data_IF_026244111949
#
_entry.id   IF_026244111949
#
_cell.length_a   1.000
_cell.length_b   1.000
_cell.length_c   1.000
_cell.angle_alpha   90.00
_cell.angle_beta   90.00
_cell.angle_gamma   90.00
#
_symmetry.space_group_name_H-M   'P 1'
#
loop_
_entity.id
_entity.type
_entity.pdbx_description
1 polymer ?
#
# COMPACT_ATOMS: atom_id res chain seq x y z
N UNK A 1 -11.65 17.09 -3.11
CA UNK A 1 -11.84 17.67 -1.43
C UNK A 1 -10.07 17.46 -1.17
N UNK A 2 -8.80 18.14 -1.60
CA UNK A 2 -7.49 18.04 -1.30
C UNK A 2 -7.18 17.95 0.54
N UNK A 3 -6.38 17.00 0.82
CA UNK A 3 -6.17 16.83 2.23
C UNK A 3 -6.00 17.68 2.52
N UNK A 4 -6.75 18.25 4.03
CA UNK A 4 -6.43 19.00 4.70
C UNK A 4 -5.67 18.94 5.81
N UNK A 5 -4.99 18.01 6.36
CA UNK A 5 -4.04 17.82 6.81
C UNK A 5 -3.76 15.89 7.31
N UNK A 6 -2.57 15.48 7.08
CA UNK A 6 -2.14 14.23 7.75
C UNK A 6 -1.68 14.46 8.95
N UNK A 7 -1.67 14.08 10.13
CA UNK A 7 -0.73 14.80 10.86
C UNK A 7 -0.02 13.39 11.22
N UNK A 8 1.26 13.16 11.61
CA UNK A 8 1.98 11.95 11.83
C UNK A 8 2.31 12.49 13.72
N UNK A 9 2.61 11.02 14.13
CA UNK A 9 2.51 11.38 15.08
C UNK A 9 3.61 10.41 15.68
N UNK A 10 4.66 11.40 15.37
CA UNK A 10 6.51 10.81 15.67
C UNK A 10 6.65 10.66 16.95
N UNK A 11 7.14 9.58 17.25
CA UNK A 11 7.50 9.33 18.55
C UNK A 11 9.42 9.67 18.57
N UNK A 12 9.38 10.64 19.58
CA UNK A 12 11.19 11.11 19.33
C UNK A 12 12.07 10.12 19.16
N UNK A 13 13.36 10.86 19.64
CA UNK A 13 14.86 10.17 19.31
C UNK A 13 15.11 9.24 20.86
N UNK A 14 13.88 9.11 21.60
CA UNK A 14 13.39 8.19 22.52
C UNK A 14 11.89 7.65 22.61
N UNK A 15 12.42 6.19 22.41
CA UNK A 15 11.35 5.46 22.29
C UNK A 15 9.97 5.40 23.47
N UNK A 16 9.03 5.49 23.55
CA UNK A 16 7.61 4.68 24.72
C UNK A 16 7.78 3.06 24.62
N UNK A 17 8.31 2.70 25.74
CA UNK A 17 7.98 1.39 25.68
C UNK A 17 6.35 0.69 25.15
N UNK A 18 6.16 0.33 24.52
CA UNK A 18 4.57 -0.29 24.00
C UNK A 18 4.38 -1.54 24.79
N UNK A 19 5.08 -1.71 25.65
CA UNK A 19 5.17 -2.66 26.93
C UNK A 19 4.07 -2.30 27.89
N UNK A 20 4.80 -0.50 28.20
CA UNK A 20 4.27 -0.17 29.36
C UNK A 20 3.08 0.99 29.30
N UNK A 21 2.03 0.19 30.15
CA UNK A 21 0.48 0.13 29.85
C UNK A 21 0.00 2.01 29.98
N UNK A 22 0.79 2.67 30.52
CA UNK A 22 1.36 4.37 30.95
C UNK A 22 0.96 4.83 29.57
N UNK A 23 2.08 4.26 29.31
CA UNK A 23 2.84 4.75 27.77
C UNK A 23 2.03 4.69 26.70
N UNK A 24 1.27 3.60 26.60
CA UNK A 24 0.24 3.30 25.72
C UNK A 24 -1.18 4.20 26.01
N UNK A 25 -1.64 4.71 27.35
CA UNK A 25 -3.00 5.03 27.46
C UNK A 25 -2.26 6.31 27.29
N UNK A 26 -1.52 7.01 27.62
CA UNK A 26 -0.51 8.39 27.38
C UNK A 26 -0.81 8.15 25.70
N UNK A 27 0.03 7.52 24.94
CA UNK A 27 -0.16 7.78 23.13
C UNK A 27 -1.59 7.55 22.91
N UNK A 28 -2.65 6.80 23.49
CA UNK A 28 -4.06 6.77 22.45
C UNK A 28 -5.01 8.49 23.82
N UNK A 29 -4.68 8.62 24.29
CA UNK A 29 -5.13 10.15 24.72
C UNK A 29 -4.88 10.75 24.07
N UNK A 30 -3.18 11.11 23.22
CA UNK A 30 -2.60 12.02 22.70
C UNK A 30 -3.07 12.12 20.54
N UNK A 31 -3.53 10.58 20.88
CA UNK A 31 -4.29 10.27 19.47
C UNK A 31 -5.79 10.93 19.07
N UNK A 32 -6.27 10.56 20.83
CA UNK A 32 -7.92 11.05 20.26
C UNK A 32 -8.08 12.25 20.44
N UNK A 33 -6.93 13.12 21.43
CA UNK A 33 -7.49 14.70 21.10
C UNK A 33 -6.75 14.48 19.54
N UNK A 34 -6.25 14.47 18.97
CA UNK A 34 -6.05 14.77 17.49
C UNK A 34 -7.01 14.71 16.79
N UNK A 35 -7.65 13.43 16.90
CA UNK A 35 -8.63 12.96 16.28
C UNK A 35 -9.87 13.61 16.58
N UNK A 36 -9.89 14.25 18.14
CA UNK A 36 -11.79 14.65 18.04
C UNK A 36 -11.42 16.30 18.28
N UNK A 37 -9.81 17.10 17.88
CA UNK A 37 -10.22 18.75 18.12
C UNK A 37 -9.96 19.00 16.79
N UNK A 38 -9.10 18.44 15.71
CA UNK A 38 -8.83 18.65 14.43
C UNK A 38 -9.92 17.87 13.26
N UNK A 39 -9.65 18.86 12.33
CA UNK A 39 -10.59 18.30 11.15
C UNK A 39 -9.62 17.44 10.53
N UNK A 40 -9.74 16.20 10.54
CA UNK A 40 -8.30 15.34 9.92
C UNK A 40 -9.22 14.58 8.44
N UNK A 41 -8.78 13.99 7.63
CA UNK A 41 -8.78 13.20 6.10
C UNK A 41 -8.40 11.83 6.64
N UNK A 42 -7.01 11.50 7.67
CA UNK A 42 -6.66 10.95 7.64
C UNK A 42 -5.70 10.53 9.18
N UNK A 43 -5.00 9.98 9.83
CA UNK A 43 -4.17 9.68 10.64
C UNK A 43 -3.06 9.02 10.27
N UNK A 44 -1.65 9.16 10.24
CA UNK A 44 -0.35 8.36 10.33
C UNK A 44 0.16 8.13 11.11
N UNK A 45 0.44 6.37 11.44
CA UNK A 45 1.37 6.07 12.41
C UNK A 45 2.37 6.34 12.06
N UNK A 46 3.32 6.59 12.50
CA UNK A 46 5.18 6.36 11.89
C UNK A 46 5.80 6.18 13.30
N UNK A 47 7.02 4.96 13.13
CA UNK A 47 7.98 4.61 14.31
C UNK A 47 6.69 3.49 14.96
N UNK A 48 6.05 2.78 14.58
CA UNK A 48 5.30 1.59 14.92
C UNK A 48 6.06 0.60 14.61
N UNK A 49 6.87 0.85 15.85
CA UNK A 49 7.89 -0.59 15.70
C UNK A 49 9.13 -0.15 17.23
N UNK A 50 9.36 -1.48 17.19
CA UNK A 50 10.58 -1.48 18.45
C UNK A 50 12.10 -0.44 17.14
N UNK A 51 13.05 0.06 18.34
CA UNK A 51 14.10 0.51 17.81
C UNK A 51 14.76 -0.83 16.86
N UNK A 52 15.79 -0.48 15.94
CA UNK A 52 16.76 -1.48 14.94
C UNK A 52 17.62 -2.57 16.18
N UNK A 53 17.02 -3.19 16.16
CA UNK A 53 18.02 -4.57 17.14
C UNK A 53 18.88 -5.36 16.21
N UNK A 54 19.97 -5.82 16.53
CA UNK A 54 21.04 -6.99 15.48
C UNK A 54 20.06 -8.14 15.67
N UNK A 55 20.40 -9.18 14.47
CA UNK A 55 19.90 -10.25 14.24
C UNK A 55 21.26 -11.43 14.85
N UNK A 56 20.27 -12.14 15.56
CA UNK A 56 21.19 -13.24 15.97
C UNK A 56 22.13 -12.56 17.40
N UNK A 57 21.92 -11.76 18.05
CA UNK A 57 22.31 -11.22 19.37
C UNK A 57 21.07 -10.49 20.59
N UNK A 58 21.73 -10.55 21.57
CA UNK A 58 20.50 -10.28 22.46
C UNK A 58 20.08 -8.63 22.61
N UNK A 59 18.31 -8.50 22.22
CA UNK A 59 17.89 -7.51 21.74
C UNK A 59 17.98 -6.10 23.40
N UNK A 60 18.08 -5.06 23.34
CA UNK A 60 18.28 -3.97 24.07
C UNK A 60 17.19 -3.28 24.58
N UNK A 61 15.96 -3.34 23.73
CA UNK A 61 14.44 -3.02 23.77
C UNK A 61 13.35 -3.85 24.23
N UNK A 62 12.32 -3.69 24.68
CA UNK A 62 11.25 -4.11 25.10
C UNK A 62 11.48 -5.30 26.10
N UNK A 63 12.79 -4.81 27.14
CA UNK A 63 12.65 -5.50 28.77
C UNK A 63 12.31 -4.14 29.68
N UNK A 64 11.03 -3.48 29.36
CA UNK A 64 10.50 -2.99 30.59
C UNK A 64 10.07 -4.23 31.34
N UNK A 65 9.97 -3.25 32.92
CA UNK A 65 9.39 -4.02 34.09
C UNK A 65 8.69 -4.79 33.63
N UNK A 66 7.05 -3.90 33.09
CA UNK A 66 6.09 -4.62 33.24
C UNK A 66 5.92 -5.67 31.88
N UNK A 67 6.60 -5.62 30.76
CA UNK A 67 6.71 -6.45 29.72
C UNK A 67 7.64 -7.58 30.09
N UNK A 68 8.80 -7.78 31.19
CA UNK A 68 9.41 -8.99 31.94
C UNK A 68 8.45 -9.60 32.67
N UNK A 69 7.34 -8.91 33.51
CA UNK A 69 7.13 -9.43 34.67
C UNK A 69 5.55 -10.37 34.13
N UNK A 70 5.41 -9.93 33.14
CA UNK A 70 3.91 -10.30 32.05
C UNK A 70 4.47 -11.68 31.21
N UNK A 71 5.76 -11.48 30.87
CA UNK A 71 6.24 -13.05 30.23
C UNK A 71 6.49 -14.42 31.00
N UNK A 72 6.92 -13.31 31.68
CA UNK A 72 7.33 -14.30 33.37
C UNK A 72 5.89 -14.79 34.03
N UNK A 73 5.11 -14.19 34.09
CA UNK A 73 3.78 -14.65 34.58
C UNK A 73 3.85 -16.02 33.91
N UNK A 74 3.87 -16.38 32.39
CA UNK A 74 3.36 -17.03 31.30
C UNK A 74 3.94 -18.16 31.12
N UNK A 75 5.69 -18.00 31.50
CA UNK A 75 6.65 -18.75 30.86
C UNK A 75 7.33 -19.43 32.16
N UNK A 76 7.24 -18.87 33.19
CA UNK A 76 8.36 -19.14 34.85
C UNK A 76 9.85 -18.36 34.42
N UNK A 77 10.24 -17.62 33.27
CA UNK A 77 11.50 -17.63 33.10
C UNK A 77 11.36 -16.08 32.31
N UNK A 78 12.45 -15.22 33.30
CA UNK A 78 12.38 -13.94 33.13
C UNK A 78 13.28 -13.80 31.51
N UNK A 79 12.73 -13.19 30.38
CA UNK A 79 13.22 -13.09 29.20
C UNK A 79 14.71 -12.53 29.24
N UNK A 80 15.43 -11.71 30.15
CA UNK A 80 16.39 -11.38 30.81
C UNK A 80 17.32 -12.13 30.69
N UNK A 81 17.00 -13.45 30.92
CA UNK A 81 18.00 -14.62 31.19
C UNK A 81 18.11 -15.41 29.83
N UNK A 82 17.11 -14.89 28.83
CA UNK A 82 17.16 -15.98 27.30
C UNK A 82 18.38 -15.87 26.79
N UNK A 83 19.28 -16.95 26.14
CA UNK A 83 20.02 -16.69 24.78
C UNK A 83 19.11 -16.86 23.48
N UNK A 84 19.98 -16.00 22.52
CA UNK A 84 19.10 -16.55 20.89
C UNK A 84 18.88 -17.92 20.58
N UNK A 85 19.85 -19.22 21.13
CA UNK A 85 19.38 -20.41 20.86
C UNK A 85 18.13 -20.84 21.65
N UNK A 86 17.75 -20.54 23.09
CA UNK A 86 16.44 -20.53 23.64
C UNK A 86 15.09 -20.76 23.06
N UNK A 87 14.63 -21.99 23.34
CA UNK A 87 13.50 -22.46 22.63
C UNK A 87 12.63 -21.26 22.50
N UNK A 88 12.32 -20.49 24.29
CA UNK A 88 11.40 -19.83 24.46
C UNK A 88 11.72 -18.08 23.72
N UNK A 89 12.83 -18.10 23.06
CA UNK A 89 13.46 -16.93 22.47
C UNK A 89 12.26 -16.18 21.20
N UNK A 90 11.79 -17.46 20.79
CA UNK A 90 10.83 -17.30 19.80
C UNK A 90 9.64 -16.54 20.37
N UNK A 91 8.79 -17.30 21.10
CA UNK A 91 7.85 -16.79 21.99
C UNK A 91 8.29 -14.94 22.65
N UNK A 92 9.55 -15.27 22.98
CA UNK A 92 9.93 -13.73 23.70
C UNK A 92 9.54 -12.53 22.75
N UNK A 93 9.86 -12.74 21.55
CA UNK A 93 10.08 -11.99 20.23
C UNK A 93 8.64 -11.65 19.59
N UNK A 94 7.72 -12.68 19.55
CA UNK A 94 6.46 -13.07 19.23
C UNK A 94 5.48 -12.03 20.51
N UNK A 95 5.50 -12.10 21.58
CA UNK A 95 5.19 -11.82 22.81
C UNK A 95 5.34 -9.88 22.73
N UNK A 96 6.83 -9.70 22.31
CA UNK A 96 7.15 -7.98 21.82
C UNK A 96 5.97 -7.20 20.93
N UNK A 97 6.39 -8.45 19.64
CA UNK A 97 5.66 -8.02 18.74
C UNK A 97 4.09 -7.68 18.39
N UNK A 98 3.61 -8.57 19.34
CA UNK A 98 2.12 -8.34 20.20
C UNK A 98 1.84 -6.96 20.81
N UNK A 99 2.45 -6.54 21.54
CA UNK A 99 2.39 -5.11 22.42
C UNK A 99 2.11 -4.43 21.03
N UNK A 100 3.10 -4.13 20.24
CA UNK A 100 3.29 -3.38 19.43
C UNK A 100 1.73 -3.87 18.28
N UNK A 101 1.20 -4.95 18.16
CA UNK A 101 0.20 -4.91 17.24
C UNK A 101 -1.11 -4.63 18.15
N UNK A 102 -1.28 -4.79 19.41
CA UNK A 102 -2.35 -4.48 20.22
C UNK A 102 -2.56 -2.95 20.47
N UNK A 103 -1.16 -2.09 20.45
CA UNK A 103 -1.26 -0.86 20.04
C UNK A 103 -2.12 -0.57 18.79
N UNK A 104 -1.32 -1.03 17.61
CA UNK A 104 -2.42 -0.46 16.93
C UNK A 104 -4.01 -0.66 16.42
N UNK A 105 -4.16 -2.24 16.78
CA UNK A 105 -5.77 -2.32 17.19
C UNK A 105 -6.11 -1.66 17.81
N UNK A 106 -5.68 -1.15 19.06
CA UNK A 106 -6.21 -0.65 20.61
C UNK A 106 -6.42 0.72 19.61
N UNK A 107 -5.72 1.54 18.93
CA UNK A 107 -5.66 3.11 17.95
C UNK A 107 -6.81 3.33 16.91
N UNK A 108 -6.78 1.74 16.12
CA UNK A 108 -8.06 1.45 15.30
C UNK A 108 -9.25 1.54 15.65
N UNK A 109 -9.25 0.89 16.92
CA UNK A 109 -10.74 0.11 17.02
C UNK A 109 -11.53 2.13 17.87
N UNK A 110 -10.69 2.48 18.35
CA UNK A 110 -10.59 4.12 19.19
C UNK A 110 -10.81 4.94 17.84
N UNK A 111 -9.96 4.94 16.92
CA UNK A 111 -10.25 5.72 15.57
C UNK A 111 -11.24 5.69 15.34
N UNK A 112 -11.92 4.31 14.96
CA UNK A 112 -13.22 3.86 14.09
C UNK A 112 -14.37 4.24 14.89
N UNK A 113 -13.96 4.09 15.73
CA UNK A 113 -15.77 4.44 16.91
C UNK A 113 -15.55 5.84 16.78
N UNK A 114 -15.02 6.99 16.75
CA UNK A 114 -14.64 8.25 17.16
C UNK A 114 -15.09 8.65 15.43
N UNK A 115 -14.19 8.13 14.90
CA UNK A 115 -14.68 8.67 13.29
C UNK A 115 -14.57 7.28 12.58
N UNK A 116 -15.66 6.92 12.18
CA UNK A 116 -16.22 5.49 11.76
C UNK A 116 -14.82 5.34 10.00
N UNK A 117 -14.89 6.62 9.15
CA UNK A 117 -14.64 7.05 7.97
C UNK A 117 -13.16 7.46 7.77
N UNK A 118 -12.28 8.09 8.82
CA UNK A 118 -10.94 8.61 8.90
C UNK A 118 -10.14 7.60 8.62
N UNK A 119 -9.10 7.83 7.70
CA UNK A 119 -8.31 6.74 6.96
C UNK A 119 -7.18 6.65 8.45
N UNK A 120 -7.05 5.47 8.22
CA UNK A 120 -5.28 4.85 9.40
C UNK A 120 -4.22 4.54 8.28
N UNK A 121 -3.22 4.83 8.33
CA UNK A 121 -2.19 4.50 7.65
C UNK A 121 -1.29 4.30 8.42
N UNK A 122 0.02 3.47 7.75
CA UNK A 122 1.75 3.48 8.78
C UNK A 122 2.21 3.70 7.49
N UNK A 123 3.29 4.39 8.33
CA UNK A 123 4.74 3.97 7.10
C UNK A 123 5.63 2.41 8.17
N UNK A 124 6.07 1.77 7.23
CA UNK A 124 6.93 0.41 7.40
C UNK A 124 7.67 0.23 6.77
N UNK A 125 8.32 -0.67 6.97
CA UNK A 125 9.97 -1.01 6.53
C UNK A 125 9.09 -2.84 5.49
N UNK A 126 9.89 -2.16 4.24
CA UNK A 126 9.47 -3.45 3.05
C UNK A 126 10.29 -4.70 3.13
N UNK A 127 10.89 -4.45 4.35
CA UNK A 127 12.06 -6.26 4.27
C UNK A 127 11.03 -7.49 4.66
N UNK A 128 11.38 -8.45 4.27
CA UNK A 128 10.27 -10.21 4.65
C UNK A 128 10.14 -9.98 6.07
N UNK A 129 8.69 -10.27 6.14
CA UNK A 129 7.88 -10.83 7.51
C UNK A 129 9.42 -11.06 8.57
N UNK A 130 9.96 -12.00 8.28
CA UNK A 130 10.54 -12.88 9.47
C UNK A 130 11.80 -11.58 9.57
N UNK A 131 12.09 -11.13 8.91
CA UNK A 131 13.38 -10.03 9.62
C UNK A 131 12.92 -8.86 9.95
N UNK A 132 11.66 -8.19 9.74
CA UNK A 132 10.91 -7.38 10.19
C UNK A 132 10.47 -7.24 11.55
N UNK A 133 10.45 -8.89 11.65
CA UNK A 133 9.53 -9.74 13.04
C UNK A 133 11.03 -9.64 14.36
N UNK A 134 11.92 -10.03 13.55
CA UNK A 134 13.14 -10.83 14.25
C UNK A 134 13.93 -9.04 14.93
N UNK A 135 13.78 -7.98 14.00
CA UNK A 135 14.65 -7.31 13.97
C UNK A 135 13.91 -5.70 15.34
N UNK A 136 12.40 -5.56 14.56
CA UNK A 136 11.90 -4.46 14.90
C UNK A 136 10.37 -4.72 15.40
N UNK A 137 10.00 -6.06 15.62
CA UNK A 137 9.07 -6.60 15.83
C UNK A 137 7.96 -5.87 15.13
N UNK A 138 7.87 -5.65 13.68
CA UNK A 138 6.98 -5.17 13.05
C UNK A 138 5.66 -5.79 12.66
N UNK A 139 4.76 -5.99 12.55
CA UNK A 139 4.52 -7.33 11.78
C UNK A 139 3.05 -6.69 11.05
N UNK A 140 3.41 -6.05 10.35
CA UNK A 140 2.30 -5.45 9.56
C UNK A 140 1.47 -6.48 8.56
N UNK A 141 1.72 -7.29 8.24
CA UNK A 141 0.18 -8.59 7.25
C UNK A 141 -0.29 -8.99 8.20
N UNK A 142 -0.59 -8.52 9.93
CA UNK A 142 -1.33 -9.12 11.06
C UNK A 142 -1.99 -7.83 10.71
N UNK A 143 -1.55 -6.77 10.55
CA UNK A 143 -2.35 -5.43 10.86
C UNK A 143 -2.99 -5.29 9.59
N UNK A 144 -2.80 -5.63 8.36
CA UNK A 144 -3.86 -5.74 7.55
C UNK A 144 -4.74 -6.73 7.12
N UNK A 145 -4.33 -8.05 7.63
CA UNK A 145 -5.30 -9.15 8.07
C UNK A 145 -6.22 -8.88 8.90
N UNK A 146 -6.02 -8.05 10.33
CA UNK A 146 -6.99 -7.58 11.10
C UNK A 146 -8.07 -6.29 10.56
N UNK A 147 -7.42 -5.67 9.85
CA UNK A 147 -8.20 -4.67 9.29
C UNK A 147 -7.71 -3.17 10.23
N UNK A 148 -6.65 -3.43 10.67
CA UNK A 148 -6.02 -2.14 11.55
C UNK A 148 -5.66 -0.96 10.91
N UNK A 149 -5.32 -1.27 9.55
CA UNK A 149 -4.77 -0.38 8.55
C UNK A 149 -5.43 0.27 7.03
N UNK A 150 -5.95 1.28 7.03
CA UNK A 150 -6.40 1.44 5.36
C UNK A 150 -5.22 1.64 4.42
N UNK A 151 -4.33 1.86 5.20
CA UNK A 151 -3.04 2.38 4.11
C UNK A 151 -1.77 1.81 4.27
N UNK A 152 -1.40 1.05 3.79
CA UNK A 152 0.33 0.41 4.22
C UNK A 152 1.25 1.56 3.45
N UNK A 153 1.85 2.17 4.06
CA UNK A 153 3.49 3.07 3.58
C UNK A 153 4.35 2.45 3.94
N UNK A 154 5.24 1.35 2.87
CA UNK A 154 6.44 0.71 2.59
C UNK A 154 7.28 2.37 2.99
N UNK A 155 8.39 2.41 3.29
CA UNK A 155 9.25 3.03 3.29
C UNK A 155 10.28 2.24 2.25
N UNK A 156 10.00 2.58 0.74
CA UNK A 156 10.85 1.52 0.27
C UNK A 156 11.84 2.99 -0.69
N UNK A 157 12.83 3.40 0.54
CA UNK A 157 13.85 4.31 -0.02
C UNK A 157 14.69 3.70 -0.64
N UNK A 158 15.19 3.92 -1.80
CA UNK A 158 16.00 3.09 -2.75
C UNK A 158 16.96 4.45 -2.91
N UNK A 159 18.50 3.94 -3.45
CA UNK A 159 19.23 4.87 -4.66
C UNK A 159 18.93 4.95 -5.58
N UNK A 160 18.54 3.93 -5.95
CA UNK A 160 18.15 3.73 -7.65
C UNK A 160 16.79 2.81 -8.06
N UNK A 161 16.93 3.07 -9.28
CA UNK A 161 15.30 2.43 -9.93
C UNK A 161 15.65 0.82 -9.71
N UNK A 162 16.61 -0.23 -9.73
CA UNK A 162 17.55 -1.29 -9.88
C UNK A 162 16.89 -2.14 -8.70
N UNK A 163 17.33 -1.16 -7.35
CA UNK A 163 17.15 -1.06 -5.82
C UNK A 163 15.62 -1.02 -5.47
N UNK A 164 15.04 -0.14 -6.09
CA UNK A 164 13.50 0.41 -5.99
C UNK A 164 12.50 -0.99 -6.18
N UNK A 165 12.70 -1.63 -7.92
CA UNK A 165 12.35 -2.93 -7.84
C UNK A 165 12.62 -3.84 -7.32
N UNK A 166 13.50 -4.20 -6.29
CA UNK A 166 13.97 -5.50 -5.83
C UNK A 166 12.91 -5.11 -4.31
N UNK A 167 12.69 -4.21 -3.63
CA UNK A 167 11.54 -3.55 -2.20
C UNK A 167 10.48 -3.93 -2.93
N UNK A 168 9.99 -3.06 -4.17
CA UNK A 168 8.73 -3.22 -4.46
C UNK A 168 7.85 -4.66 -5.09
N UNK A 169 8.46 -5.26 -5.58
CA UNK A 169 8.63 -6.49 -6.35
C UNK A 169 7.25 -7.70 -4.96
N UNK A 170 7.95 -7.91 -4.37
CA UNK A 170 7.35 -8.28 -2.83
C UNK A 170 6.64 -8.20 -2.80
N UNK A 171 5.52 -6.46 -2.97
CA UNK A 171 4.60 -6.24 -2.40
C UNK A 171 3.70 -6.15 -3.01
N UNK A 172 3.79 -6.38 -4.28
CA UNK A 172 2.56 -7.01 -5.13
C UNK A 172 1.99 -8.11 -4.96
N UNK A 173 2.51 -9.47 -4.86
CA UNK A 173 2.07 -10.53 -4.36
C UNK A 173 0.59 -10.17 -2.84
N UNK A 174 1.44 -8.88 -2.01
CA UNK A 174 0.70 -9.03 -0.95
C UNK A 174 -0.67 -8.16 -0.96
N UNK A 175 -0.68 -6.97 -2.23
CA UNK A 175 -1.90 -6.23 -2.53
C UNK A 175 -2.90 -6.93 -3.13
N UNK A 176 -2.78 -7.98 -3.93
CA UNK A 176 -3.82 -9.31 -3.84
C UNK A 176 -4.51 -9.98 -2.75
N UNK A 177 -3.61 -9.83 -1.65
CA UNK A 177 -4.50 -10.80 -0.77
C UNK A 177 -5.10 -9.44 0.55
N UNK A 178 -4.09 -8.42 0.49
CA UNK A 178 -4.52 -7.56 1.46
C UNK A 178 -6.15 -6.32 1.00
N UNK A 179 -7.07 -7.55 0.49
CA UNK A 179 -8.67 -6.80 -0.12
C UNK A 179 -8.46 -5.61 0.62
N UNK A 180 -8.55 -5.35 1.31
CA UNK A 180 -9.05 -3.87 2.05
C UNK A 180 -7.99 -2.97 1.91
N UNK A 181 -7.04 -3.09 2.39
CA UNK A 181 -5.89 -2.63 2.48
C UNK A 181 -5.17 -2.22 1.22
N UNK A 182 -4.54 -0.78 0.86
CA UNK A 182 -3.35 -0.24 -0.03
C UNK A 182 -2.60 -0.11 0.22
N UNK A 183 -1.29 -0.66 -0.66
CA UNK A 183 -0.14 -0.56 -0.37
C UNK A 183 0.43 0.66 -1.39
N UNK A 184 0.81 1.29 -0.61
CA UNK A 184 1.40 2.91 -1.01
C UNK A 184 2.74 3.08 -0.41
N UNK A 185 3.60 2.26 -2.09
CA UNK A 185 4.93 2.35 -1.90
C UNK A 185 5.78 3.94 -1.87
N UNK A 186 6.93 4.36 -1.19
CA UNK A 186 6.97 5.40 -0.85
C UNK A 186 8.51 5.68 -1.43
N UNK A 187 8.66 6.53 -2.50
CA UNK A 187 9.94 7.24 -2.98
C UNK A 187 11.04 8.04 -2.30
N UNK A 188 11.93 7.78 -1.83
CA UNK A 188 12.61 9.06 -0.85
C UNK A 188 13.17 9.81 -2.37
N UNK A 189 12.58 10.87 -1.84
CA UNK A 189 12.90 11.98 -2.60
C UNK A 189 13.97 12.72 -2.12
N UNK A 190 15.56 13.30 -2.19
CA UNK A 190 16.60 14.11 -2.41
C UNK A 190 16.74 15.05 -3.06
N UNK A 191 17.01 16.17 -3.06
CA UNK A 191 17.33 17.40 -3.97
C UNK A 191 18.23 17.37 -4.68
N UNK A 192 18.24 17.37 -5.84
CA UNK A 192 19.33 17.08 -7.09
C UNK A 192 19.21 16.01 -8.18
N UNK A 193 18.09 15.13 -7.87
CA UNK A 193 17.59 14.12 -8.30
C UNK A 193 16.29 13.91 -9.12
N UNK A 194 16.13 15.06 -9.50
CA UNK A 194 14.55 14.93 -9.94
C UNK A 194 14.20 13.67 -11.01
N UNK A 195 15.48 13.51 -12.03
CA UNK A 195 14.97 12.77 -12.58
C UNK A 195 15.16 11.67 -12.37
N UNK A 196 15.80 10.68 -11.37
CA UNK A 196 16.12 9.33 -10.46
C UNK A 196 14.33 9.35 -9.77
N UNK A 197 13.97 10.30 -9.47
CA UNK A 197 12.55 10.17 -8.83
C UNK A 197 11.81 9.99 -9.56
N UNK A 198 11.78 10.64 -10.96
CA UNK A 198 11.07 10.68 -11.99
C UNK A 198 10.75 8.83 -12.52
N UNK A 199 12.32 8.65 -12.78
CA UNK A 199 12.03 6.64 -12.67
C UNK A 199 11.62 6.13 -12.01
N UNK A 200 11.90 6.34 -10.36
CA UNK A 200 11.93 5.78 -9.55
C UNK A 200 9.70 5.57 -9.76
N UNK A 201 9.58 6.99 -9.78
CA UNK A 201 7.74 7.45 -9.84
C UNK A 201 7.40 6.15 -11.16
N UNK A 202 7.85 6.09 -11.85
CA UNK A 202 7.26 5.30 -12.99
C UNK A 202 7.53 3.81 -13.13
N UNK A 203 9.08 3.81 -12.11
CA UNK A 203 8.87 2.02 -12.15
C UNK A 203 7.85 2.20 -11.41
N UNK A 204 7.27 2.09 -10.17
CA UNK A 204 5.63 2.29 -9.21
C UNK A 204 5.02 2.03 -10.17
N UNK A 205 4.60 2.71 -11.12
CA UNK A 205 3.36 2.85 -11.90
C UNK A 205 3.04 1.63 -12.65
N UNK A 206 4.18 1.08 -13.58
CA UNK A 206 4.80 -0.33 -13.66
C UNK A 206 3.60 -1.76 -13.35
N UNK A 207 4.07 -1.58 -11.62
CA UNK A 207 3.60 -2.39 -11.04
C UNK A 207 1.75 -1.96 -10.77
N UNK A 208 0.94 -3.22 -10.21
CA UNK A 208 -0.56 -2.76 -9.57
C UNK A 208 -1.30 -2.13 -8.74
N UNK A 209 0.06 -1.67 -8.14
CA UNK A 209 0.15 -0.33 -6.75
C UNK A 209 -1.20 0.76 -7.35
N UNK A 210 -2.13 0.89 -6.30
CA UNK A 210 -3.05 2.04 -6.63
C UNK A 210 -2.56 3.91 -6.88
N UNK A 211 -1.30 4.04 -5.93
CA UNK A 211 -0.62 5.25 -5.68
C UNK A 211 0.46 4.93 -5.59
N UNK A 212 1.77 6.13 -5.45
CA UNK A 212 3.11 5.66 -4.63
C UNK A 212 2.82 7.52 -3.54
N UNK A 213 3.79 7.12 -2.42
CA UNK A 213 3.63 8.47 -1.71
C UNK A 213 5.27 9.37 -1.75
N UNK A 214 5.40 10.51 -1.56
CA UNK A 214 6.67 11.33 -1.83
C UNK A 214 7.24 11.34 -0.17
N UNK A 215 8.60 11.17 0.03
CA UNK A 215 9.37 11.57 1.26
C UNK A 215 10.31 11.83 1.10
N UNK A 216 10.99 12.78 1.62
CA UNK A 216 10.44 13.92 2.37
C UNK A 216 10.12 15.50 1.73
N UNK A 217 9.30 15.82 2.19
CA UNK A 217 8.62 16.93 1.58
C UNK A 217 9.88 18.05 0.93
N UNK A 218 11.05 18.22 1.79
CA UNK A 218 11.70 18.95 1.75
C UNK A 218 12.86 18.60 0.43
N UNK A 219 12.78 17.22 -0.09
CA UNK A 219 13.71 16.66 -1.58
C UNK A 219 12.32 17.26 -2.19
N UNK A 220 11.28 17.95 -2.26
CA UNK A 220 10.56 18.16 -3.80
C UNK A 220 11.00 19.35 -4.40
N UNK A 221 12.37 19.34 -5.09
CA UNK A 221 13.10 20.62 -6.21
C UNK A 221 12.71 20.94 -6.87
N UNK A 222 12.54 22.34 -7.32
CA UNK A 222 12.37 22.97 -8.40
C UNK A 222 12.61 21.93 -9.70
N UNK A 223 13.46 21.25 -9.94
CA UNK A 223 13.60 20.62 -11.01
C UNK A 223 12.54 19.33 -11.39
N UNK A 224 12.24 18.69 -10.15
CA UNK A 224 11.22 17.47 -10.06
C UNK A 224 9.57 18.18 -10.10
N UNK A 225 9.57 19.30 -9.42
CA UNK A 225 8.35 20.25 -10.15
C UNK A 225 8.26 20.42 -10.84
N UNK A 226 9.37 21.00 -11.79
CA UNK A 226 9.02 21.77 -13.15
C UNK A 226 9.13 19.86 -14.32
N UNK A 227 9.49 19.38 -13.70
CA UNK A 227 9.63 17.54 -14.65
C UNK A 227 8.16 17.56 -14.79
N UNK A 228 7.20 16.86 -13.23
CA UNK A 228 5.95 16.51 -12.81
C UNK A 228 5.28 17.58 -13.62
N UNK A 229 5.38 19.09 -13.47
CA UNK A 229 4.37 19.77 -14.33
C UNK A 229 4.35 19.42 -16.00
N UNK A 230 5.47 19.32 -16.81
CA UNK A 230 5.62 18.84 -17.81
C UNK A 230 4.90 17.26 -18.24
N UNK A 231 4.75 16.51 -17.59
CA UNK A 231 4.56 15.17 -17.42
C UNK A 231 3.19 14.58 -17.43
N UNK A 232 2.60 14.82 -16.40
CA UNK A 232 1.24 14.88 -15.89
C UNK A 232 0.03 15.03 -16.23
N UNK A 233 0.25 17.10 -16.34
CA UNK A 233 -0.75 17.86 -17.68
C UNK A 233 -1.96 18.34 -16.10
N UNK A 234 -2.41 18.96 -17.07
CA UNK A 234 -3.99 19.00 -16.57
C UNK A 234 -5.04 18.38 -16.34
N UNK A 235 -4.66 17.38 -15.80
CA UNK A 235 -5.47 16.15 -15.76
C UNK A 235 -6.40 16.06 -14.27
N UNK A 236 -7.75 16.14 -14.27
CA UNK A 236 -8.98 16.24 -12.84
C UNK A 236 -8.36 15.42 -12.20
N UNK A 237 -8.08 15.86 -10.83
CA UNK A 237 -7.28 15.19 -9.59
C UNK A 237 -8.30 14.04 -9.05
N UNK A 238 -8.31 12.86 -9.57
CA UNK A 238 -8.90 11.41 -9.25
C UNK A 238 -8.36 10.87 -8.39
N UNK A 239 -8.53 10.52 -6.67
CA UNK A 239 -8.38 10.08 -5.73
C UNK A 239 -8.59 8.45 -6.18
N UNK A 240 -7.63 7.52 -6.78
CA UNK A 240 -8.48 6.15 -6.89
C UNK A 240 -9.46 5.59 -5.74
N UNK A 241 -8.53 5.73 -4.54
CA UNK A 241 -9.66 4.97 -3.18
C UNK A 241 -10.81 5.78 -2.98
N UNK A 242 -11.28 6.95 -3.73
CA UNK A 242 -12.52 7.97 -3.17
C UNK A 242 -12.99 7.54 -4.12
N UNK A 243 -12.71 7.71 -5.32
CA UNK A 243 -13.48 7.61 -7.14
C UNK A 243 -13.22 6.25 -7.78
N UNK A 244 -13.26 5.34 -7.21
CA UNK A 244 -12.25 3.98 -8.02
C UNK A 244 -12.94 3.56 -9.55
N UNK A 245 -14.66 3.74 -9.42
CA UNK A 245 -14.88 3.67 -10.92
C UNK A 245 -14.45 4.16 -12.21
N UNK A 246 -14.15 5.88 -11.35
CA UNK A 246 -13.85 7.11 -12.17
C UNK A 246 -12.37 6.84 -12.57
N UNK A 247 -11.38 6.44 -11.85
CA UNK A 247 -10.27 6.19 -11.99
C UNK A 247 -9.87 4.71 -13.05
N UNK A 248 -10.48 3.61 -12.67
CA UNK A 248 -11.13 2.43 -13.02
C UNK A 248 -10.92 3.19 -14.96
N UNK A 249 -12.07 3.41 -14.65
CA UNK A 249 -12.20 4.06 -16.44
C UNK A 249 -11.38 4.63 -17.05
N UNK A 250 -10.55 5.65 -16.49
CA UNK A 250 -9.40 6.60 -16.81
C UNK A 250 -8.70 5.73 -17.01
N UNK A 251 -7.82 5.07 -16.25
CA UNK A 251 -6.96 3.99 -16.70
C UNK A 251 -6.73 3.14 -17.52
N UNK A 252 -8.16 2.38 -17.84
CA UNK A 252 -8.29 1.75 -19.06
C UNK A 252 -8.00 2.20 -20.55
N UNK A 253 -9.38 3.98 -20.02
CA UNK A 253 -8.51 4.70 -21.17
C UNK A 253 -7.26 5.31 -21.52
N UNK A 254 -6.24 5.28 -20.12
CA UNK A 254 -4.87 5.17 -20.89
C UNK A 254 -4.22 4.05 -21.84
N UNK A 255 -4.57 2.51 -20.97
CA UNK A 255 -4.35 1.41 -21.19
C UNK A 255 -4.51 1.55 -22.70
N UNK A 256 -5.79 1.84 -23.44
CA UNK A 256 -6.31 1.83 -24.80
C UNK A 256 -5.74 2.72 -25.79
N UNK A 257 -4.83 3.47 -25.34
CA UNK A 257 -4.34 4.40 -26.21
C UNK A 257 -2.88 3.91 -26.11
N UNK A 258 -2.14 3.40 -25.07
CA UNK A 258 -1.08 2.78 -24.92
C UNK A 258 -1.25 1.60 -26.40
N UNK A 259 -2.08 0.69 -26.33
CA UNK A 259 -2.67 -0.12 -27.06
C UNK A 259 -2.31 0.10 -28.44
N UNK A 260 -3.08 1.80 -28.93
CA UNK A 260 -3.49 2.10 -30.03
C UNK A 260 -1.48 2.43 -30.64
N UNK A 261 -1.30 2.73 -29.77
CA UNK A 261 0.29 3.18 -30.35
C UNK A 261 1.13 1.87 -30.68
N UNK A 262 1.43 1.01 -29.90
CA UNK A 262 1.78 -0.58 -30.03
C UNK A 262 1.00 -1.13 -31.70
N UNK A 263 -0.27 -1.00 -31.98
CA UNK A 263 -0.61 -1.34 -32.74
C UNK A 263 -0.24 -0.47 -34.09
N UNK A 264 0.40 0.58 -34.03
CA UNK A 264 1.09 1.26 -35.25
C UNK A 264 2.61 1.38 -35.05
N UNK A 265 3.20 0.12 -34.35
CA UNK A 265 4.81 -0.38 -34.59
C UNK A 265 4.65 -1.68 -35.17
N UNK A 266 6.18 -1.74 -36.29
CA UNK A 266 6.51 -2.71 -37.26
C UNK A 266 6.30 -4.53 -35.67
N UNK A 267 6.80 -4.67 -35.04
CA UNK A 267 6.14 -5.73 -34.04
C UNK A 267 4.59 -6.08 -34.35
N UNK A 268 3.69 -5.07 -34.07
CA UNK A 268 2.48 -5.19 -34.10
C UNK A 268 2.15 -5.83 -35.44
N UNK A 269 3.14 -4.94 -36.78
CA UNK A 269 2.30 -5.53 -37.84
C UNK A 269 2.64 -6.83 -38.55
N UNK A 270 3.66 -7.64 -37.68
CA UNK A 270 3.75 -8.80 -37.93
C UNK A 270 2.79 -9.82 -37.51
N UNK A 271 1.70 -9.32 -36.41
CA UNK A 271 0.44 -9.83 -36.00
C UNK A 271 -0.33 -10.12 -36.83
N UNK A 272 -1.11 -11.18 -36.99
CA UNK A 272 -2.30 -11.35 -38.03
C UNK A 272 -3.32 -9.81 -37.46
N UNK A 273 -3.93 -9.95 -38.66
CA UNK A 273 -5.20 -9.09 -38.76
C UNK A 273 -6.12 -9.36 -37.53
N UNK A 274 -6.50 -10.01 -37.97
CA UNK A 274 -7.23 -11.01 -37.29
C UNK A 274 -7.20 -10.89 -35.48
N UNK A 275 -6.58 -11.02 -35.15
CA UNK A 275 -5.63 -10.31 -33.92
C UNK A 275 -6.08 -9.08 -33.06
N UNK A 276 -5.73 -7.96 -34.10
CA UNK A 276 -5.73 -6.41 -33.77
C UNK A 276 -7.31 -6.93 -33.62
N UNK A 277 -8.30 -7.06 -34.58
CA UNK A 277 -9.39 -6.82 -34.59
C UNK A 277 -10.61 -7.48 -33.10
N UNK A 278 -9.92 -8.66 -32.88
CA UNK A 278 -10.61 -9.41 -31.48
C UNK A 278 -10.18 -8.85 -30.43
N UNK A 279 -9.08 -7.69 -30.41
CA UNK A 279 -8.32 -7.42 -29.27
C UNK A 279 -9.18 -6.19 -29.50
N UNK A 280 -9.21 -5.12 -30.17
CA UNK A 280 -10.18 -3.79 -30.18
C UNK A 280 -11.05 -4.14 -29.83
N UNK A 281 -11.82 -5.21 -30.31
CA UNK A 281 -13.54 -5.26 -30.33
C UNK A 281 -13.43 -5.89 -28.76
N UNK A 282 -12.64 -6.21 -27.80
CA UNK A 282 -12.82 -6.64 -26.70
C UNK A 282 -12.79 -5.73 -25.55
N UNK A 283 -11.36 -4.36 -26.35
CA UNK A 283 -11.09 -3.30 -25.37
C UNK A 283 -12.11 -2.56 -25.59
N UNK A 284 -12.96 -2.23 -26.60
CA UNK A 284 -13.61 -0.98 -26.44
C UNK A 284 -15.11 -1.64 -25.81
N UNK A 285 -15.26 -2.87 -25.84
CA UNK A 285 -16.66 -3.20 -24.77
C UNK A 285 -16.14 -2.97 -23.44
N UNK A 286 -15.09 -3.48 -22.93
CA UNK A 286 -14.70 -3.10 -21.76
C UNK A 286 -14.56 -1.84 -21.50
N UNK A 287 -13.99 -0.76 -22.20
CA UNK A 287 -13.81 0.76 -21.96
C UNK A 287 -15.32 1.21 -21.71
N UNK A 288 -16.45 1.11 -22.66
CA UNK A 288 -17.87 0.94 -22.84
C UNK A 288 -18.21 0.75 -21.19
N UNK A 289 -18.20 -0.62 -21.33
CA UNK A 289 -18.98 -0.72 -19.48
C UNK A 289 -18.58 -0.12 -18.80
N UNK A 290 -16.96 0.26 -18.82
CA UNK A 290 -16.33 0.92 -17.33
C UNK A 290 -16.54 2.65 -17.63
N UNK A 291 -16.96 3.36 -18.60
CA UNK A 291 -17.33 4.23 -18.73
C UNK A 291 -19.41 4.48 -18.33
N UNK A 292 -19.71 3.55 -18.60
CA UNK A 292 -21.11 3.60 -18.16
C UNK A 292 -21.26 3.05 -16.37
N UNK A 293 -20.55 2.26 -16.18
CA UNK A 293 -20.65 2.10 -14.84
C UNK A 293 -20.32 3.39 -13.74
N UNK A 294 -19.26 4.22 -14.45
CA UNK A 294 -18.58 5.07 -13.61
C UNK A 294 -19.65 6.23 -13.73
N UNK A 295 -20.42 6.58 -14.86
CA UNK A 295 -21.63 7.27 -15.04
C UNK A 295 -22.69 6.77 -14.39
N UNK A 296 -23.18 5.71 -14.43
CA UNK A 296 -24.19 5.31 -13.07
C UNK A 296 -23.84 4.00 -12.66
N UNK A 297 -23.89 4.07 -11.68
CA UNK A 297 -22.70 2.69 -10.60
C UNK A 297 -24.46 2.46 -10.59
N UNK A 298 -24.48 0.65 -10.64
CA UNK A 298 -25.03 -0.39 -10.24
C UNK A 298 -24.36 -1.87 -10.06
N UNK A 299 -25.40 -2.55 -8.86
CA UNK A 299 -24.30 -3.95 -8.60
C UNK A 299 -24.55 -4.76 -9.86
N UNK A 300 -26.02 -4.53 -10.63
CA UNK A 300 -26.08 -5.19 -12.07
C UNK A 300 -24.54 -4.44 -12.93
N UNK A 301 -24.28 -3.64 -13.37
CA UNK A 301 -23.22 -2.74 -14.24
C UNK A 301 -21.59 -3.52 -13.54
N UNK A 302 -21.82 -3.38 -12.51
CA UNK A 302 -20.15 -3.67 -11.62
C UNK A 302 -20.32 -5.14 -12.13
N UNK A 303 -20.84 -6.33 -11.73
CA UNK A 303 -20.75 -7.53 -11.74
C UNK A 303 -20.17 -7.84 -13.41
N UNK A 304 -21.25 -6.90 -15.02
CA UNK A 304 -21.17 -7.30 -16.36
C UNK A 304 -19.57 -6.88 -16.37
N UNK A 305 -19.19 -5.42 -15.75
CA UNK A 305 -18.33 -5.21 -15.82
C UNK A 305 -16.67 -6.01 -15.52
N UNK A 306 -17.12 -6.10 -14.28
CA UNK A 306 -15.90 -7.58 -13.63
C UNK A 306 -15.64 -8.64 -14.70
N UNK A 307 -16.71 -9.33 -15.21
CA UNK A 307 -16.88 -10.77 -16.16
C UNK A 307 -16.18 -10.10 -17.69
N UNK A 308 -16.60 -8.95 -18.14
CA UNK A 308 -15.95 -8.77 -19.32
C UNK A 308 -14.55 -8.42 -19.06
N UNK A 309 -14.14 -7.75 -18.35
CA UNK A 309 -12.55 -7.45 -17.59
C UNK A 309 -11.63 -8.45 -17.37
N UNK A 310 -12.80 -9.38 -17.19
CA UNK A 310 -11.80 -10.90 -16.43
C UNK A 310 -11.50 -11.71 -17.83
N UNK A 311 -12.46 -11.83 -18.59
CA UNK A 311 -12.40 -12.37 -20.04
C UNK A 311 -11.60 -11.85 -20.68
N UNK A 312 -11.56 -10.72 -21.02
CA UNK A 312 -9.83 -9.75 -21.62
C UNK A 312 -8.60 -10.36 -20.93
N UNK A 313 -9.13 -10.46 -19.36
CA UNK A 313 -7.47 -10.75 -19.16
C UNK A 313 -6.81 -12.05 -19.31
N UNK A 314 -7.78 -13.13 -19.32
CA UNK A 314 -7.95 -14.31 -19.62
C UNK A 314 -7.55 -14.55 -20.85
N UNK A 315 -8.34 -13.68 -22.13
CA UNK A 315 -7.57 -13.85 -23.61
C UNK A 315 -6.61 -12.82 -23.58
N UNK A 316 -6.00 -11.95 -22.49
CA UNK A 316 -5.03 -11.36 -22.96
C UNK A 316 -3.58 -11.82 -23.11
N UNK A 317 -3.64 -13.34 -21.90
CA UNK A 317 -2.58 -14.15 -21.62
C UNK A 317 -2.48 -14.86 -22.41
N UNK A 318 -2.92 -15.36 -23.40
CA UNK A 318 -3.46 -16.27 -24.69
C UNK A 318 -2.92 -15.62 -25.97
N UNK A 319 -3.40 -14.30 -26.23
CA UNK A 319 -2.73 -13.81 -27.44
C UNK A 319 -1.36 -13.78 -27.51
N UNK A 320 -0.75 -14.23 -28.75
CA UNK A 320 0.46 -14.74 -28.98
C UNK A 320 1.73 -13.50 -29.50
N UNK A 321 1.45 -12.53 -28.47
CA UNK A 321 2.56 -11.48 -28.02
C UNK A 321 3.78 -11.90 -28.14
N UNK A 322 4.92 -11.20 -28.38
CA UNK A 322 6.31 -11.20 -28.68
C UNK A 322 6.37 -11.77 -27.02
N UNK A 323 7.52 -12.50 -26.52
CA UNK A 323 7.74 -12.61 -25.02
C UNK A 323 9.44 -11.89 -24.58
N UNK A 324 9.53 -11.60 -25.60
CA UNK A 324 10.78 -9.88 -24.72
C UNK A 324 10.42 -8.58 -24.64
N UNK A 325 8.32 -8.48 -24.92
CA UNK A 325 7.58 -7.12 -25.23
C UNK A 325 7.49 -6.99 -23.76
N UNK A 326 8.53 -6.16 -23.22
CA UNK A 326 8.11 -5.83 -21.85
C UNK A 326 7.07 -4.89 -21.34
N UNK A 327 6.45 -4.58 -22.11
CA UNK A 327 4.84 -3.53 -21.99
C UNK A 327 3.51 -4.55 -21.84
N UNK A 328 4.10 -5.98 -22.31
CA UNK A 328 3.20 -7.21 -22.24
C UNK A 328 3.02 -7.27 -20.43
N UNK A 329 3.60 -7.25 -19.81
CA UNK A 329 3.55 -7.57 -18.25
C UNK A 329 2.87 -6.34 -17.40
N UNK A 330 3.45 -5.50 -18.08
CA UNK A 330 3.03 -4.00 -17.59
C UNK A 330 1.66 -3.69 -17.50
N UNK A 331 1.17 -3.90 -18.77
CA UNK A 331 -0.43 -3.89 -19.43
C UNK A 331 -1.06 -5.15 -18.24
N UNK A 332 -0.58 -5.96 -18.62
CA UNK A 332 -1.01 -7.52 -17.31
C UNK A 332 -1.29 -6.31 -15.73
N UNK A 333 -0.46 -5.84 -15.62
CA UNK A 333 -0.51 -5.35 -14.12
C UNK A 333 -1.19 -4.32 -13.96
N UNK A 334 -1.43 -3.58 -15.34
CA UNK A 334 -2.46 -2.37 -15.44
C UNK A 334 -3.84 -2.48 -15.05
N UNK A 335 -4.65 -3.77 -15.98
CA UNK A 335 -5.13 -4.84 -16.09
C UNK A 335 -5.92 -4.91 -14.78
N UNK A 336 -5.06 -5.81 -13.77
CA UNK A 336 -5.24 -5.91 -12.51
C UNK A 336 -5.12 -4.87 -11.99
N UNK A 337 -4.63 -3.60 -11.62
CA UNK A 337 -4.93 -2.47 -11.05
C UNK A 337 -6.44 -2.24 -11.03
N UNK A 338 -7.29 -2.01 -12.66
CA UNK A 338 -8.29 -1.34 -12.51
C UNK A 338 -9.16 -2.75 -11.81
N UNK A 339 -8.68 -4.19 -11.91
CA UNK A 339 -9.88 -5.19 -11.31
C UNK A 339 -10.07 -4.94 -9.75
N UNK A 340 -8.88 -4.55 -8.74
CA UNK A 340 -8.78 -4.09 -7.61
C UNK A 340 -9.74 -2.77 -7.50
N UNK A 341 -9.37 -1.93 -8.32
CA UNK A 341 -10.84 -0.36 -8.19
C UNK A 341 -12.03 -1.02 -8.41
N UNK A 342 -12.60 -1.83 -8.71
CA UNK A 342 -13.36 -2.53 -9.10
C UNK A 342 -13.71 -3.37 -7.69
N UNK A 343 -13.21 -4.28 -7.18
CA UNK A 343 -13.64 -4.84 -5.43
C UNK A 343 -13.42 -3.78 -4.70
N UNK A 344 -12.46 -2.93 -4.62
CA UNK A 344 -12.30 -1.60 -4.19
C UNK A 344 -13.78 -0.99 -3.56
N UNK A 345 -14.38 -0.43 -4.94
CA UNK A 345 -15.69 -0.14 -4.71
C UNK A 345 -16.88 -1.08 -4.36
N UNK A 346 -16.84 -2.38 -4.69
CA UNK A 346 -17.92 -3.61 -4.12
C UNK A 346 -17.72 -3.61 -2.69
N UNK A 347 -16.62 -3.26 -1.88
CA UNK A 347 -16.71 -3.36 -0.73
C UNK A 347 -16.72 -1.93 -0.24
N UNK A 348 -16.76 -0.82 -0.38
CA UNK A 348 -17.26 -0.07 0.05
C UNK A 348 -18.50 0.32 -0.04
N UNK A 349 -19.76 -0.66 -1.00
CA UNK A 349 -20.93 -0.79 -0.91
C UNK A 349 -21.45 -1.78 0.20
N UNK A 350 -20.82 -2.80 -0.03
CA UNK A 350 -21.12 -3.64 1.37
C UNK A 350 -21.04 -2.74 2.62
N UNK A 351 -20.24 -1.61 3.14
CA UNK A 351 -19.87 -1.38 4.41
C UNK A 351 -21.05 -0.58 4.39
N UNK A 352 -21.31 0.12 3.58
CA UNK A 352 -22.86 1.54 3.60
C UNK A 352 -24.30 0.42 3.40
N UNK A 353 -23.77 -0.66 3.48
CA UNK A 353 -25.16 -1.33 3.23
C UNK A 353 -25.29 -2.49 4.77
N UNK A 354 -24.41 -2.77 5.35
CA UNK A 354 -24.26 -2.94 6.68
C UNK A 354 -24.46 -2.00 8.04
N UNK A 355 -24.48 -0.72 7.79
CA UNK A 355 -24.76 0.66 8.40
C UNK A 355 -25.92 0.87 8.33
#
# INVERSE_FOLDING_TARGET
>A
MIYKAIISVVLAKSILDPGNPEAVSYLLALIEEIVTNYNLDGLHLDYIRYPFQNLGAKPIYGYGFESRVEFWEQTNVDPAALAVEDPLWQEWTGFRTEQITEFVGKASRMIKKLKPQLTISAAVFPYPRWERVARIQQDWEQWIEEGYIDWLVPMTYAENTAQLATMVEPLVEKQGKAHETLIVPAVQLKPGQGLSNLDQIEMIREFSFQGYALFAANGFSADLQQILSQTQGDQPLVLPHRQPLTAAAMKFATLGQEWSFYWGTKEAQALAPALKADWQQRSDRVEQQLKALAANPSMKNLIFTKIELQSLQEQFNQWPLPEELYQRSIWGHHLQEIAQLLAMYEQNLDRDYFR
#
